data_IF_754289649305
#
_entry.id   IF_754289649305
#
_cell.length_a   1.000
_cell.length_b   1.000
_cell.length_c   1.000
_cell.angle_alpha   90.00
_cell.angle_beta   90.00
_cell.angle_gamma   90.00
#
_symmetry.space_group_name_H-M   'P 1'
#
loop_
_entity.id
_entity.type
_entity.pdbx_description
1 polymer ?
#
# COMPACT_ATOMS: atom_id res chain seq x y z
N UNK A 1 -20.87 14.42 34.69
CA UNK A 1 -19.87 14.08 34.01
C UNK A 1 -20.77 13.13 33.34
N UNK A 2 -21.25 12.44 33.26
CA UNK A 2 -21.83 10.90 32.89
C UNK A 2 -22.63 10.94 31.15
N UNK A 3 -22.95 12.30 31.34
CA UNK A 3 -23.69 13.08 29.67
C UNK A 3 -22.60 12.72 28.29
N UNK A 4 -21.13 13.30 29.29
CA UNK A 4 -19.91 13.49 28.25
C UNK A 4 -19.91 12.08 27.53
N UNK A 5 -19.47 11.23 28.73
CA UNK A 5 -18.66 9.97 27.97
C UNK A 5 -19.67 9.16 27.01
N UNK A 6 -21.01 8.74 27.88
CA UNK A 6 -21.80 8.50 26.65
C UNK A 6 -21.59 8.44 25.27
N UNK A 7 -21.81 10.32 25.38
CA UNK A 7 -21.55 10.50 23.96
C UNK A 7 -20.38 10.66 23.30
N UNK A 8 -19.03 10.36 23.94
CA UNK A 8 -17.89 10.60 23.58
C UNK A 8 -17.82 8.51 23.10
N UNK A 9 -18.42 7.74 23.70
CA UNK A 9 -18.64 6.52 23.40
C UNK A 9 -19.46 6.22 22.21
N UNK A 10 -20.19 6.53 21.77
CA UNK A 10 -21.32 6.73 20.79
C UNK A 10 -20.35 7.41 19.58
N UNK A 11 -19.94 8.44 20.31
CA UNK A 11 -18.80 9.20 18.76
C UNK A 11 -17.69 8.00 18.68
N UNK A 12 -17.16 7.32 19.72
CA UNK A 12 -15.49 6.51 18.97
C UNK A 12 -16.39 4.75 18.05
N UNK A 13 -17.97 4.34 18.70
CA UNK A 13 -18.56 3.70 17.76
C UNK A 13 -18.61 3.95 16.35
N UNK A 14 -19.42 4.92 16.32
CA UNK A 14 -19.53 5.35 15.20
C UNK A 14 -18.13 5.76 14.22
N UNK A 15 -16.83 6.39 14.82
CA UNK A 15 -16.12 6.53 14.14
C UNK A 15 -15.56 5.29 13.50
N UNK A 16 -15.26 3.96 14.71
CA UNK A 16 -14.74 2.92 14.43
C UNK A 16 -15.62 2.26 13.35
N UNK A 17 -16.82 2.52 13.35
CA UNK A 17 -17.85 1.63 12.14
C UNK A 17 -17.62 2.75 10.91
N UNK A 18 -17.27 4.06 10.38
CA UNK A 18 -16.89 4.69 9.61
C UNK A 18 -15.53 4.25 8.73
N UNK A 19 -14.91 3.90 9.57
CA UNK A 19 -13.28 3.50 9.58
C UNK A 19 -13.10 1.88 8.82
N UNK A 20 -14.07 1.31 9.18
CA UNK A 20 -14.48 -0.27 9.05
C UNK A 20 -14.80 0.02 7.14
N UNK A 21 -15.48 0.59 7.25
CA UNK A 21 -16.75 1.18 5.75
C UNK A 21 -15.75 1.75 4.84
N UNK A 22 -14.99 2.56 4.87
CA UNK A 22 -13.57 3.22 4.63
C UNK A 22 -12.31 2.19 4.07
N UNK A 23 -12.34 1.29 5.01
CA UNK A 23 -11.18 0.55 4.38
C UNK A 23 -11.71 0.03 3.99
N UNK A 24 -13.19 -1.08 4.04
CA UNK A 24 -13.94 -1.91 2.92
C UNK A 24 -14.17 -0.98 1.54
N UNK A 25 -14.70 -0.18 1.31
CA UNK A 25 -14.94 0.94 0.22
C UNK A 25 -12.82 0.67 -0.18
N UNK A 26 -11.96 0.49 0.18
CA UNK A 26 -10.30 1.06 -0.03
C UNK A 26 -10.15 -0.09 -0.59
N UNK A 27 -10.35 -1.46 -0.47
CA UNK A 27 -10.26 -2.78 -0.72
C UNK A 27 -9.04 -3.12 0.22
N UNK A 28 -8.83 -2.44 1.89
CA UNK A 28 -8.09 -2.90 3.00
C UNK A 28 -8.74 -3.58 3.98
N UNK A 29 -8.31 -5.12 3.88
CA UNK A 29 -9.38 -5.76 4.35
C UNK A 29 -8.38 -5.58 6.08
N UNK A 30 -9.76 -6.09 7.12
CA UNK A 30 -9.52 -5.86 8.30
C UNK A 30 -8.62 -6.93 9.26
N UNK A 31 -7.57 -6.85 8.35
CA UNK A 31 -6.48 -7.98 8.45
C UNK A 31 -5.61 -8.01 10.17
N UNK A 32 -6.32 -8.02 11.24
CA UNK A 32 -5.94 -8.38 12.61
C UNK A 32 -5.35 -9.31 12.51
N UNK A 33 -5.33 -10.65 11.14
CA UNK A 33 -5.16 -11.69 11.35
C UNK A 33 -3.42 -11.82 11.06
N UNK A 34 -2.57 -12.87 11.27
CA UNK A 34 -1.74 -13.51 11.11
C UNK A 34 -0.87 -13.19 9.64
N UNK A 35 -0.43 -12.05 9.52
CA UNK A 35 -0.06 -11.57 8.09
C UNK A 35 0.58 -13.01 7.33
N UNK A 36 0.00 -13.37 6.23
CA UNK A 36 0.29 -14.75 4.94
C UNK A 36 2.38 -14.64 4.96
N UNK A 37 2.96 -15.34 5.41
CA UNK A 37 3.79 -15.73 5.07
C UNK A 37 4.43 -15.23 3.82
N UNK A 38 5.29 -14.57 3.48
CA UNK A 38 5.81 -13.40 2.64
C UNK A 38 6.55 -14.36 1.88
N UNK A 39 6.77 -14.46 0.50
CA UNK A 39 7.72 -14.64 -0.53
C UNK A 39 8.92 -14.46 -0.32
N UNK A 40 9.90 -14.97 -1.39
CA UNK A 40 11.14 -14.50 -0.38
C UNK A 40 10.97 -13.37 -1.75
N UNK A 41 10.71 -13.08 -2.85
CA UNK A 41 10.33 -11.66 -3.60
C UNK A 41 9.55 -10.57 -2.94
N UNK A 42 8.33 -11.13 -2.27
CA UNK A 42 7.80 -9.86 -1.22
C UNK A 42 9.03 -9.40 -0.48
N UNK A 43 9.99 -10.64 0.46
CA UNK A 43 10.81 -10.06 1.70
C UNK A 43 11.91 -9.06 0.98
N UNK A 44 12.24 -9.65 -0.26
CA UNK A 44 13.78 -8.37 -0.88
C UNK A 44 13.05 -7.35 -1.25
N UNK A 45 11.70 -7.04 -1.94
CA UNK A 45 11.04 -5.82 -2.18
C UNK A 45 10.76 -5.15 -1.07
N UNK A 46 10.50 -5.87 -0.40
CA UNK A 46 9.84 -4.94 0.99
C UNK A 46 11.18 -4.53 1.86
N UNK A 47 12.38 -5.42 1.92
CA UNK A 47 13.68 -4.30 2.32
C UNK A 47 14.46 -3.41 1.38
N UNK A 48 14.14 -3.62 0.16
CA UNK A 48 14.86 -2.42 -1.12
C UNK A 48 13.71 -1.30 -0.54
N UNK A 49 12.27 -1.33 -0.21
CA UNK A 49 11.63 -0.61 0.14
C UNK A 49 12.24 0.32 1.49
N UNK A 50 12.57 -0.25 2.13
CA UNK A 50 12.83 0.14 3.24
C UNK A 50 14.24 0.43 3.43
N UNK A 51 15.22 0.22 2.76
CA UNK A 51 16.72 1.01 2.24
C UNK A 51 16.35 2.02 1.90
N UNK A 52 15.77 1.56 0.53
CA UNK A 52 15.15 3.35 -0.05
C UNK A 52 14.51 4.03 1.01
N UNK A 53 13.48 4.51 1.25
CA UNK A 53 12.53 4.55 1.81
C UNK A 53 13.70 5.54 3.94
N UNK A 54 14.44 5.25 4.48
CA UNK A 54 14.85 5.53 4.68
C UNK A 54 15.37 6.72 4.54
N UNK A 55 15.67 6.92 3.34
CA UNK A 55 16.30 8.29 2.66
C UNK A 55 14.88 8.79 2.40
N UNK A 56 14.32 9.11 1.85
CA UNK A 56 12.69 9.18 1.19
C UNK A 56 11.61 8.51 1.92
N UNK A 57 10.51 9.18 2.58
CA UNK A 57 9.76 8.45 2.55
C UNK A 57 8.38 8.34 1.84
N UNK A 58 8.68 8.51 0.91
CA UNK A 58 8.47 7.97 -0.60
C UNK A 58 9.43 7.85 -1.77
N UNK A 59 9.07 6.29 -2.24
CA UNK A 59 10.17 6.04 -3.18
C UNK A 59 9.67 5.81 -4.66
N UNK A 60 10.26 5.78 -5.82
CA UNK A 60 9.73 5.47 -7.31
C UNK A 60 9.56 4.08 -7.28
N UNK A 61 8.71 3.60 -7.79
CA UNK A 61 9.22 2.28 -8.09
C UNK A 61 10.02 1.55 -9.38
N UNK A 62 9.85 2.45 -10.50
CA UNK A 62 10.80 2.19 -11.63
C UNK A 62 12.49 2.37 -10.97
N UNK A 63 12.35 3.05 -10.26
CA UNK A 63 14.23 3.15 -9.61
C UNK A 63 14.45 1.80 -8.64
N UNK A 64 12.94 1.59 -7.57
CA UNK A 64 13.39 -0.07 -7.07
C UNK A 64 13.04 -1.40 -8.02
N UNK A 65 12.60 -1.13 -9.15
CA UNK A 65 12.79 -2.50 -10.52
C UNK A 65 13.83 -2.27 -10.87
N UNK A 66 14.52 -1.56 -10.95
CA UNK A 66 16.18 -0.86 -11.91
C UNK A 66 16.65 -1.50 -10.96
N UNK A 67 16.97 -1.30 -9.22
CA UNK A 67 18.28 -1.25 -8.78
C UNK A 67 17.44 -3.30 -8.61
N UNK A 68 16.33 -3.63 -8.10
CA UNK A 68 16.29 -4.70 -8.04
C UNK A 68 16.17 -6.16 -9.38
N UNK A 69 16.44 -5.55 -10.04
CA UNK A 69 16.72 -6.12 -11.41
C UNK A 69 15.90 -7.23 -12.01
N UNK A 70 14.30 -7.15 -11.42
CA UNK A 70 13.49 -8.29 -11.67
C UNK A 70 13.14 -8.11 -13.06
N UNK A 71 12.13 -8.97 -13.48
CA UNK A 71 11.22 -8.55 -14.61
C UNK A 71 9.98 -7.68 -13.85
N UNK A 72 9.26 -7.22 -15.29
CA UNK A 72 8.48 -6.52 -14.63
C UNK A 72 7.09 -7.45 -13.73
N UNK A 73 7.08 -8.56 -14.56
CA UNK A 73 5.82 -9.34 -13.80
C UNK A 73 6.16 -9.81 -12.45
N UNK A 74 7.01 -10.20 -12.30
CA UNK A 74 7.50 -10.69 -10.51
C UNK A 74 7.34 -9.90 -10.05
N UNK A 75 8.08 -8.71 -10.88
CA UNK A 75 8.13 -7.07 -9.29
C UNK A 75 6.92 -6.83 -9.28
N UNK A 76 5.82 -6.76 -10.37
CA UNK A 76 4.49 -6.36 -10.11
C UNK A 76 3.16 -7.04 -8.77
N UNK A 77 3.71 -8.89 -9.49
CA UNK A 77 2.93 -9.81 -8.45
C UNK A 77 3.68 -9.57 -6.71
N UNK A 78 4.63 -9.22 -6.72
CA UNK A 78 5.16 -9.04 -5.49
C UNK A 78 5.01 -7.95 -4.91
N UNK A 79 4.82 -6.46 -5.35
CA UNK A 79 4.17 -5.19 -5.18
C UNK A 79 2.32 -5.03 -5.03
N UNK A 80 1.88 -6.31 -5.79
CA UNK A 80 0.17 -6.23 -5.54
C UNK A 80 -0.11 -6.84 -4.38
N UNK A 81 1.00 -8.13 -3.85
CA UNK A 81 0.67 -9.38 -2.35
C UNK A 81 1.24 -8.06 -1.51
N UNK A 82 2.46 -7.18 -1.36
CA UNK A 82 2.57 -6.38 -0.90
C UNK A 82 1.93 -5.53 -0.03
N UNK A 83 1.14 -4.92 -1.27
CA UNK A 83 -0.17 -3.77 -1.11
C UNK A 83 -1.62 -4.61 -0.78
N UNK A 84 -1.56 -5.41 -1.07
CA UNK A 84 -3.08 -6.28 -0.74
C UNK A 84 -2.57 -6.78 1.06
N UNK A 85 -1.41 -7.10 1.41
CA UNK A 85 -1.42 -7.10 2.17
C UNK A 85 -1.41 -6.16 3.30
N UNK A 86 -1.31 -5.07 2.84
CA UNK A 86 -1.39 -3.62 4.06
C UNK A 86 0.46 -3.18 4.34
N UNK A 87 1.30 -3.70 3.99
CA UNK A 87 2.68 -3.77 3.89
C UNK A 87 3.32 -2.51 3.29
N UNK A 88 3.03 -2.24 2.67
CA UNK A 88 3.03 -1.09 1.63
C UNK A 88 1.97 -0.40 0.99
N UNK A 89 2.44 0.75 0.90
CA UNK A 89 1.06 2.07 0.46
C UNK A 89 1.05 2.98 -1.01
N UNK A 90 0.99 2.24 -1.92
CA UNK A 90 1.02 2.60 -3.27
C UNK A 90 0.57 4.52 -3.53
N UNK A 91 1.51 5.37 -3.72
CA UNK A 91 0.80 6.73 -3.66
C UNK A 91 1.38 6.89 -5.56
N UNK A 92 -0.09 7.79 -6.16
CA UNK A 92 0.30 7.93 -7.58
C UNK A 92 0.52 9.38 -7.44
N UNK A 93 1.62 10.08 -8.27
CA UNK A 93 1.92 11.40 -8.57
C UNK A 93 0.44 11.90 -9.39
N UNK A 94 0.05 13.15 -9.22
CA UNK A 94 -0.87 14.31 -9.68
C UNK A 94 -0.82 13.86 -11.36
N UNK A 95 -0.11 13.03 -12.05
CA UNK A 95 -0.47 13.46 -13.64
C UNK A 95 -1.03 12.71 -14.40
N UNK A 96 -2.76 12.40 -13.75
CA UNK A 96 -3.63 11.88 -14.59
C UNK A 96 -3.84 10.61 -14.99
N UNK A 97 -3.24 9.52 -14.82
CA UNK A 97 -3.15 7.90 -14.52
C UNK A 97 -3.64 7.54 -13.17
N UNK A 98 -5.25 6.50 -13.39
CA UNK A 98 -5.07 6.37 -11.84
C UNK A 98 -5.13 4.91 -11.81
N UNK A 99 -4.30 4.50 -10.52
CA UNK A 99 -4.61 3.06 -9.94
C UNK A 99 -5.29 2.23 -10.06
N UNK A 100 -6.68 2.69 -10.32
CA UNK A 100 -8.07 2.14 -11.25
C UNK A 100 -8.00 1.73 -12.18
N UNK A 101 -7.48 2.42 -13.52
CA UNK A 101 -7.36 2.14 -14.55
C UNK A 101 -6.28 1.23 -15.08
N UNK A 102 -5.42 0.87 -14.27
CA UNK A 102 -3.97 -0.15 -14.96
C UNK A 102 -4.54 -1.34 -14.53
N UNK A 103 -5.15 -2.03 -15.86
CA UNK A 103 -6.21 -3.32 -15.67
C UNK A 103 -4.42 -4.60 -16.03
N UNK A 104 -4.30 -5.40 -15.03
CA UNK A 104 -3.33 -6.63 -15.22
C UNK A 104 -1.90 -6.49 -15.96
N UNK A 105 -1.93 -4.93 -16.57
CA UNK A 105 -0.26 -5.04 -16.52
C UNK A 105 0.04 -3.83 -15.91
N UNK A 106 -0.45 -3.38 -14.58
CA UNK A 106 0.73 -2.47 -13.49
C UNK A 106 1.58 -2.38 -14.02
N UNK A 107 2.76 -1.08 -14.08
CA UNK A 107 4.07 -1.29 -14.43
C UNK A 107 4.70 -1.25 -15.77
N UNK A 108 4.14 -0.85 -16.66
CA UNK A 108 4.64 -0.52 -17.91
C UNK A 108 5.68 0.57 -17.77
N UNK A 109 6.77 1.22 -18.42
CA UNK A 109 7.91 2.39 -17.56
C UNK A 109 7.26 3.38 -17.45
N UNK A 110 6.22 3.75 -18.13
CA UNK A 110 5.07 5.65 -17.49
C UNK A 110 5.09 5.05 -16.29
N UNK A 111 4.25 4.07 -16.31
CA UNK A 111 3.24 3.86 -14.81
C UNK A 111 4.02 3.70 -13.81
N UNK A 112 5.34 3.42 -13.95
CA UNK A 112 6.65 3.39 -12.87
C UNK A 112 6.83 4.74 -12.24
N UNK A 113 7.06 5.39 -13.14
CA UNK A 113 7.51 6.78 -13.58
C UNK A 113 6.70 7.85 -12.49
N UNK A 114 5.53 7.68 -12.07
CA UNK A 114 4.41 8.37 -11.59
C UNK A 114 3.92 7.29 -10.38
N UNK A 115 4.39 6.58 -9.93
CA UNK A 115 3.99 5.98 -8.89
C UNK A 115 5.09 5.51 -7.65
N UNK A 116 4.83 6.09 -6.18
CA UNK A 116 5.55 6.13 -5.30
C UNK A 116 5.45 4.77 -4.54
N UNK A 117 6.16 4.42 -3.62
CA UNK A 117 6.03 3.31 -2.55
C UNK A 117 6.44 4.11 -0.91
N UNK A 118 5.52 4.02 -0.08
CA UNK A 118 6.02 4.13 1.85
C UNK A 118 5.77 3.04 2.11
N UNK A 119 6.10 3.05 3.16
CA UNK A 119 6.11 2.07 4.26
C UNK A 119 5.15 2.46 5.11
N UNK A 120 3.82 2.14 5.46
CA UNK A 120 3.38 2.72 6.62
C UNK A 120 3.81 2.69 7.97
#
# INVERSE_FOLDING_TARGET
MENRIARLEARIDQLEKEVAELKKAAGLSDDKGKKAPMSGNEEALLSACRSAGAVSKQVKIGKLREDLGWDAKDFDDALDALAKAGRILLHQGSMGLSLSNMDSMFMGDNGESFTEVSIP
#
